data_IF_980224323033
#
_entry.id   IF_980224323033
#
_cell.length_a   1.000
_cell.length_b   1.000
_cell.length_c   1.000
_cell.angle_alpha   90.00
_cell.angle_beta   90.00
_cell.angle_gamma   90.00
#
_symmetry.space_group_name_H-M   'P 1'
#
loop_
_entity.id
_entity.type
_entity.pdbx_description
1 polymer ?
#
# COMPACT_ATOMS: atom_id res chain seq x y z
N UNK A 1 29.92 -47.84 -0.69
CA UNK A 1 29.08 -47.40 -0.77
C UNK A 1 28.85 -46.45 0.34
N UNK A 2 28.84 -45.17 0.56
CA UNK A 2 28.90 -44.19 1.63
C UNK A 2 27.35 -43.91 1.92
N UNK A 3 26.90 -44.70 3.01
CA UNK A 3 25.65 -44.37 3.43
C UNK A 3 25.57 -43.56 4.79
N UNK A 4 25.39 -42.04 5.20
CA UNK A 4 25.99 -41.60 5.74
C UNK A 4 24.71 -41.44 6.98
N UNK A 5 24.53 -41.65 8.25
CA UNK A 5 23.99 -41.57 9.61
C UNK A 5 23.87 -40.43 10.19
N UNK A 6 24.30 -39.34 9.38
CA UNK A 6 23.52 -37.98 10.37
C UNK A 6 24.54 -36.93 9.01
N UNK A 7 24.09 -35.63 8.92
CA UNK A 7 24.18 -34.79 8.04
C UNK A 7 24.27 -33.07 9.32
N UNK A 8 24.95 -32.58 8.33
CA UNK A 8 25.27 -31.29 8.91
C UNK A 8 24.69 -30.36 8.58
N UNK A 9 23.88 -29.43 9.78
CA UNK A 9 22.83 -28.60 9.60
C UNK A 9 23.68 -27.29 8.29
N UNK A 10 22.75 -26.76 7.22
CA UNK A 10 21.71 -27.31 6.97
C UNK A 10 20.93 -28.23 6.13
N UNK A 11 21.91 -29.08 5.94
CA UNK A 11 21.71 -30.48 5.17
C UNK A 11 20.68 -31.85 5.94
N UNK A 12 20.02 -32.03 5.31
CA UNK A 12 18.66 -33.27 5.93
C UNK A 12 19.33 -34.53 5.65
N UNK A 13 19.02 -35.47 6.59
CA UNK A 13 18.81 -37.14 6.24
C UNK A 13 17.85 -37.38 5.39
N UNK A 14 18.06 -37.91 3.90
CA UNK A 14 16.92 -38.65 3.71
C UNK A 14 17.63 -40.12 3.26
N UNK A 15 17.63 -41.58 3.38
CA UNK A 15 17.67 -42.79 2.51
C UNK A 15 19.40 -42.53 2.50
N UNK A 16 20.05 -42.16 3.58
CA UNK A 16 21.71 -42.29 3.68
C UNK A 16 22.09 -41.56 2.63
N UNK A 17 21.76 -40.52 2.43
CA UNK A 17 22.32 -38.83 1.97
C UNK A 17 21.61 -38.21 2.41
N UNK A 18 22.55 -36.98 2.73
CA UNK A 18 22.30 -35.41 2.87
C UNK A 18 21.75 -34.95 1.82
N UNK A 19 20.69 -34.39 1.79
CA UNK A 19 19.94 -33.38 0.26
C UNK A 19 19.69 -32.41 1.36
N UNK A 20 19.46 -30.94 0.47
CA UNK A 20 19.03 -29.59 1.00
C UNK A 20 17.81 -29.37 1.26
N UNK A 21 17.14 -30.04 0.75
CA UNK A 21 15.75 -29.97 0.26
C UNK A 21 14.77 -31.51 0.74
N UNK A 22 13.81 -31.83 1.29
CA UNK A 22 13.34 -32.95 1.63
C UNK A 22 12.15 -33.44 0.62
N UNK A 23 12.20 -34.87 -0.45
CA UNK A 23 11.43 -34.60 -1.20
C UNK A 23 10.07 -35.09 -1.16
N UNK A 24 9.64 -35.09 -1.98
CA UNK A 24 7.44 -35.06 -2.02
C UNK A 24 7.10 -36.20 -1.04
N UNK A 25 6.05 -36.31 -0.13
CA UNK A 25 6.13 -37.09 0.98
C UNK A 25 6.53 -36.84 2.42
N UNK A 26 8.02 -35.56 2.21
CA UNK A 26 8.68 -35.78 3.38
C UNK A 26 8.69 -34.35 3.73
N UNK A 27 8.87 -34.00 5.09
CA UNK A 27 9.29 -32.76 5.52
C UNK A 27 10.46 -32.41 6.31
N UNK A 28 10.84 -31.29 6.77
CA UNK A 28 11.63 -30.46 7.34
C UNK A 28 11.16 -30.54 9.00
N UNK A 29 11.90 -31.40 9.86
CA UNK A 29 11.24 -30.99 11.12
C UNK A 29 12.51 -29.90 11.58
N UNK A 30 12.09 -28.89 12.23
CA UNK A 30 13.38 -28.27 12.84
C UNK A 30 13.49 -28.36 14.15
N UNK A 31 12.50 -28.87 14.61
CA UNK A 31 12.41 -29.02 16.63
C UNK A 31 12.88 -30.79 16.83
N UNK A 32 13.32 -31.01 15.70
CA UNK A 32 13.70 -32.47 15.69
C UNK A 32 15.24 -32.23 15.97
N UNK A 33 15.52 -33.55 17.11
CA UNK A 33 16.90 -34.13 17.64
C UNK A 33 17.84 -34.30 16.26
N UNK A 34 17.80 -34.42 15.54
CA UNK A 34 18.08 -34.89 14.02
C UNK A 34 17.56 -34.53 12.98
N UNK A 35 18.81 -33.49 12.18
CA UNK A 35 18.07 -32.81 10.69
C UNK A 35 17.58 -34.10 9.72
N UNK A 36 16.68 -34.50 9.82
CA UNK A 36 16.44 -35.28 9.10
C UNK A 36 14.76 -35.38 8.12
N UNK A 37 15.17 -35.74 7.22
CA UNK A 37 13.12 -35.68 6.49
C UNK A 37 12.74 -37.06 7.15
N UNK A 38 11.13 -36.74 7.77
CA UNK A 38 10.50 -37.43 8.24
C UNK A 38 9.29 -37.60 7.39
N UNK A 39 8.40 -38.48 7.25
CA UNK A 39 7.16 -38.53 6.38
C UNK A 39 6.25 -38.01 6.89
N UNK A 40 5.19 -37.88 5.70
CA UNK A 40 4.03 -36.97 6.10
C UNK A 40 3.09 -38.73 6.04
N UNK A 41 2.12 -37.61 6.98
CA UNK A 41 0.60 -38.56 6.74
C UNK A 41 0.16 -39.35 5.43
N UNK A 42 0.33 -40.10 5.08
CA UNK A 42 0.07 -41.36 4.08
C UNK A 42 -0.98 -40.86 3.25
N UNK A 43 -1.95 -39.87 3.01
CA UNK A 43 -2.72 -39.14 2.24
C UNK A 43 -1.97 -37.54 1.66
N UNK A 44 -0.78 -37.36 2.09
CA UNK A 44 -0.48 -36.39 1.71
C UNK A 44 0.94 -36.43 1.25
N UNK A 45 0.39 -35.47 0.24
CA UNK A 45 2.14 -35.28 -0.52
C UNK A 45 3.16 -34.12 -0.39
N UNK A 46 3.10 -32.88 -0.09
CA UNK A 46 3.03 -32.19 1.32
C UNK A 46 3.28 -31.85 2.67
N UNK A 47 3.59 -31.43 3.73
CA UNK A 47 3.26 -31.54 4.69
C UNK A 47 4.12 -30.46 5.79
N UNK A 48 3.89 -29.87 6.92
CA UNK A 48 4.83 -29.15 7.81
C UNK A 48 5.01 -29.61 9.14
N UNK A 49 4.11 -31.28 9.15
CA UNK A 49 4.29 -32.00 10.00
C UNK A 49 4.02 -33.21 10.17
N UNK A 50 3.74 -33.96 10.72
CA UNK A 50 3.32 -35.52 10.80
C UNK A 50 1.82 -36.02 10.86
N UNK A 51 0.66 -34.85 10.91
CA UNK A 51 -0.68 -35.07 11.21
C UNK A 51 -1.07 -34.79 10.25
N UNK A 52 -2.13 -34.63 10.09
CA UNK A 52 -3.04 -34.81 8.92
C UNK A 52 -3.75 -33.54 8.58
N UNK A 53 -3.67 -32.48 10.00
CA UNK A 53 -3.73 -31.21 9.92
C UNK A 53 -2.61 -30.39 9.23
N UNK A 54 -1.70 -30.91 9.59
CA UNK A 54 -0.12 -29.95 8.97
C UNK A 54 -0.37 -30.61 7.35
N UNK A 55 -0.64 -31.24 6.67
CA UNK A 55 -0.39 -31.10 5.37
C UNK A 55 -1.22 -29.94 4.61
N UNK A 56 0.17 -29.56 4.13
CA UNK A 56 0.23 -28.78 2.97
C UNK A 56 -0.31 -29.30 1.77
N UNK A 57 -2.13 -29.07 1.78
CA UNK A 57 -2.50 -29.42 0.37
C UNK A 57 -2.05 -28.39 -0.71
N UNK A 58 -1.36 -28.41 -1.79
CA UNK A 58 -1.60 -27.49 -2.88
C UNK A 58 -2.68 -26.96 -3.16
N UNK A 59 -3.89 -27.88 -3.14
CA UNK A 59 -5.57 -26.69 -3.09
C UNK A 59 -5.53 -25.51 -1.79
N UNK A 60 -4.29 -25.10 -0.88
CA UNK A 60 -4.51 -24.38 -0.22
C UNK A 60 -3.71 -23.23 -0.01
N UNK A 61 -3.78 -21.95 -1.12
CA UNK A 61 -2.96 -20.93 -1.22
C UNK A 61 -3.89 -20.01 0.01
N UNK A 62 -3.49 -20.21 0.74
CA UNK A 62 -4.58 -19.79 2.25
C UNK A 62 -3.39 -18.46 2.49
N UNK A 63 -2.33 -17.99 2.03
CA UNK A 63 -1.68 -16.41 2.20
C UNK A 63 -0.94 -15.86 1.53
N UNK A 64 -1.14 -15.94 0.01
CA UNK A 64 -0.37 -15.31 -1.16
C UNK A 64 -1.55 -14.19 -1.82
N UNK A 65 -2.96 -14.31 -1.46
CA UNK A 65 -4.06 -13.73 -1.67
C UNK A 65 -4.76 -12.30 -1.53
N UNK A 66 -4.20 -12.68 -0.36
CA UNK A 66 -4.55 -11.22 0.81
C UNK A 66 -3.83 -9.48 0.64
N UNK A 67 -3.14 -9.71 -0.26
CA UNK A 67 -2.02 -8.56 -0.64
C UNK A 67 -2.63 -7.28 -1.55
N UNK A 68 -3.19 -8.01 -2.12
CA UNK A 68 -4.04 -7.50 -3.62
C UNK A 68 -5.01 -6.96 -3.80
N UNK A 69 -6.03 -7.66 -2.25
CA UNK A 69 -7.26 -7.45 -2.12
C UNK A 69 -7.82 -5.77 -1.43
N UNK A 70 -6.48 -5.58 -0.62
CA UNK A 70 -6.74 -4.73 0.26
C UNK A 70 -5.73 -3.50 -0.48
N UNK A 71 -5.40 -3.32 -0.75
CA UNK A 71 -4.30 -2.45 -1.76
C UNK A 71 -5.04 -1.55 -2.63
N UNK A 72 -5.74 -2.36 -3.82
CA UNK A 72 -6.90 -1.78 -4.43
C UNK A 72 -7.93 -1.16 -3.98
N UNK A 73 -8.58 -2.05 -2.68
CA UNK A 73 -9.64 -1.64 -2.16
C UNK A 73 -9.22 -0.48 -1.23
N UNK A 74 -8.83 -0.15 -0.21
CA UNK A 74 -8.54 0.88 0.13
C UNK A 74 -8.04 2.07 -0.73
N UNK A 75 -7.27 1.87 -1.45
CA UNK A 75 -6.37 2.65 -2.49
C UNK A 75 -7.69 3.49 -3.29
N UNK A 76 -8.67 2.88 -4.24
CA UNK A 76 -9.76 2.84 -4.36
C UNK A 76 -10.74 3.67 -3.67
N UNK A 77 -11.00 3.58 -2.32
CA UNK A 77 -11.88 4.03 -1.34
C UNK A 77 -11.35 5.23 -1.26
N UNK A 78 -10.24 5.69 -0.43
CA UNK A 78 -9.35 6.44 -0.50
C UNK A 78 -9.50 7.74 -1.59
N UNK A 79 -9.17 7.48 -2.73
CA UNK A 79 -9.12 8.14 -4.06
C UNK A 79 -10.75 8.71 -3.96
N UNK A 80 -12.06 7.96 -3.96
CA UNK A 80 -13.30 8.12 -4.28
C UNK A 80 -13.79 9.14 -2.60
N UNK A 81 -13.05 8.97 -1.71
CA UNK A 81 -13.12 9.93 -0.77
C UNK A 81 -13.05 11.34 -0.52
N UNK A 82 -11.22 11.23 -1.15
CA UNK A 82 -10.68 12.06 -1.99
C UNK A 82 -11.04 13.32 -2.80
N UNK A 83 -11.85 12.78 -4.17
CA UNK A 83 -12.80 13.40 -4.91
C UNK A 83 -14.11 13.84 -4.31
N UNK A 84 -14.63 13.18 -3.90
CA UNK A 84 -15.80 13.69 -2.89
C UNK A 84 -15.26 14.63 -2.07
N UNK A 85 -14.74 14.46 -1.12
CA UNK A 85 -14.06 15.75 0.10
C UNK A 85 -13.49 17.19 -1.42
N UNK A 86 -13.23 16.87 -2.28
CA UNK A 86 -13.15 18.18 -3.32
C UNK A 86 -13.98 18.54 -4.12
N UNK A 87 -14.74 17.57 -4.61
CA UNK A 87 -15.75 18.21 -5.22
C UNK A 87 -17.19 18.79 -3.75
N UNK A 88 -16.97 18.41 -2.64
CA UNK A 88 -17.78 19.21 -1.74
C UNK A 88 -17.42 20.70 -1.81
N UNK A 89 -15.86 20.54 -1.34
CA UNK A 89 -15.08 21.76 -0.90
C UNK A 89 -15.34 22.70 -2.08
N UNK A 90 -15.14 22.46 -3.47
CA UNK A 90 -15.89 22.79 -4.44
C UNK A 90 -17.03 23.78 -4.80
N UNK A 91 -18.01 22.70 -4.19
CA UNK A 91 -19.09 23.29 -4.70
C UNK A 91 -19.74 23.61 -3.07
N UNK A 92 -19.15 23.99 -2.11
CA UNK A 92 -19.16 24.90 -0.86
C UNK A 92 -18.51 25.98 -1.71
N UNK A 93 -17.41 26.13 -2.13
CA UNK A 93 -16.51 27.25 -2.57
C UNK A 93 -17.12 27.86 -3.81
N UNK A 94 -17.82 27.56 -4.71
CA UNK A 94 -18.55 28.17 -5.60
C UNK A 94 -20.50 28.29 -4.91
N UNK A 95 -20.50 27.87 -3.69
CA UNK A 95 -21.89 28.69 -2.97
C UNK A 95 -21.32 29.57 -2.53
N UNK A 96 -19.75 29.35 -1.83
CA UNK A 96 -19.17 30.49 -1.59
C UNK A 96 -19.06 31.73 -2.33
N UNK A 97 -18.24 31.34 -3.38
CA UNK A 97 -17.64 32.05 -4.61
C UNK A 97 -19.33 32.72 -5.50
N UNK A 98 -20.08 32.26 -4.76
CA UNK A 98 -21.73 33.11 -5.69
C UNK A 98 -22.33 34.41 -4.47
N UNK A 99 -21.51 34.25 -3.30
CA UNK A 99 -21.50 35.59 -2.37
C UNK A 99 -20.22 36.24 -2.64
N UNK A 100 -19.34 35.72 -3.56
CA UNK A 100 -17.63 36.16 -3.34
C UNK A 100 -17.31 36.82 -4.72
N UNK A 101 -18.22 36.79 -5.72
CA UNK A 101 -18.27 37.64 -6.92
C UNK A 101 -19.02 38.86 -6.97
N UNK A 102 -19.44 39.38 -6.01
CA UNK A 102 -19.98 40.94 -5.94
C UNK A 102 -19.17 42.23 -5.19
N UNK A 103 -17.65 42.06 -4.96
CA UNK A 103 -17.13 43.37 -4.86
C UNK A 103 -15.92 43.09 -5.49
N UNK A 104 -15.81 43.82 -6.54
CA UNK A 104 -14.60 44.28 -7.57
C UNK A 104 -14.82 45.12 -8.63
N UNK A 105 -16.18 46.01 -8.94
CA UNK A 105 -15.91 46.95 -10.11
C UNK A 105 -16.41 48.37 -9.75
N UNK A 106 -15.45 48.93 -8.90
CA UNK A 106 -15.08 50.42 -8.41
C UNK A 106 -13.91 51.06 -8.87
N UNK A 107 -13.04 51.04 -9.90
CA UNK A 107 -12.23 51.74 -10.18
C UNK A 107 -12.32 52.50 -11.52
N UNK A 108 -13.23 53.40 -12.40
CA UNK A 108 -13.04 54.82 -13.23
C UNK A 108 -13.79 55.15 -12.45
N UNK A 109 -12.56 56.86 -12.64
CA UNK A 109 -12.59 57.89 -13.38
C UNK A 109 -11.54 58.26 -13.17
N UNK A 110 -10.25 58.28 -13.68
CA UNK A 110 -9.24 59.14 -13.22
C UNK A 110 -8.61 60.01 -14.49
N UNK A 111 -9.42 61.29 -15.26
CA UNK A 111 -8.96 61.50 -16.30
C UNK A 111 -8.34 62.98 -15.94
N UNK A 112 -7.14 63.04 -16.42
CA UNK A 112 -6.17 64.05 -16.56
C UNK A 112 -7.03 64.87 -17.91
N UNK A 113 -6.82 66.51 -17.54
CA UNK A 113 -6.23 67.36 -18.59
C UNK A 113 -5.25 68.52 -17.43
N UNK A 114 -3.99 68.55 -17.94
CA UNK A 114 -3.38 69.54 -17.64
C UNK A 114 -3.31 71.28 -18.26
N UNK A 115 -2.40 72.12 -17.21
CA UNK A 115 -2.06 73.07 -18.39
C UNK A 115 -2.57 74.09 -17.16
N UNK A 116 -1.93 74.86 -16.26
CA UNK A 116 -2.09 76.11 -15.76
C UNK A 116 -2.13 77.68 -16.32
N UNK A 117 -1.69 78.29 -16.28
CA UNK A 117 -1.68 79.09 -14.72
C UNK A 117 -2.10 80.90 -14.63
N UNK A 118 -1.77 81.39 -13.78
CA UNK A 118 -2.13 83.07 -13.30
C UNK A 118 -3.54 83.42 -13.25
N UNK A 119 -3.78 84.90 -12.49
CA UNK A 119 -2.69 85.60 -11.80
C UNK A 119 -3.64 86.10 -10.35
N UNK A 120 -2.82 86.09 -9.38
CA UNK A 120 -3.70 87.39 -8.53
C UNK A 120 -3.73 88.60 -9.00
N UNK A 121 -4.60 89.58 -8.36
CA UNK A 121 -4.19 90.38 -6.56
C UNK A 121 -4.93 90.64 -5.78
N UNK A 122 -4.87 91.45 -4.68
CA UNK A 122 -5.29 91.26 -3.33
C UNK A 122 -6.10 92.52 -2.84
N UNK A 123 -6.50 92.19 -1.61
CA UNK A 123 -6.30 93.46 -0.48
C UNK A 123 -7.91 93.99 -0.72
N UNK A 124 -8.46 94.80 0.14
CA UNK A 124 -8.26 94.73 1.41
C UNK A 124 -9.99 94.87 1.97
N UNK A 125 -10.43 94.88 2.92
CA UNK A 125 -10.00 96.19 4.53
C UNK A 125 -10.29 95.33 5.88
#
# INVERSE_FOLDING_TARGET
ADVCTACNSPLLLHGGRCVGECPEGTFADPDAPTPACLACHAKCKACSGPERADCISLRSPASRRLALGLGLGIGLLVLVVLLALVLLLLVRFRRQRGTRKMADDEDSDGMLPGMAPRAAPPRRM
#
